data_IF_344220048288
#
_entry.id   IF_344220048288
#
_cell.length_a   1.000
_cell.length_b   1.000
_cell.length_c   1.000
_cell.angle_alpha   90.00
_cell.angle_beta   90.00
_cell.angle_gamma   90.00
#
_symmetry.space_group_name_H-M   'P 1'
#
loop_
_entity.id
_entity.type
_entity.pdbx_description
1 polymer ?
#
# COMPACT_ATOMS: atom_id res chain seq x y z
N UNK A 1 14.38 23.54 -20.58
CA UNK A 1 14.78 22.01 -20.49
C UNK A 1 13.41 21.23 -20.43
N UNK A 2 12.68 20.34 -21.30
CA UNK A 2 11.79 19.06 -20.45
C UNK A 2 12.28 17.98 -19.81
N UNK A 3 11.97 18.37 -18.58
CA UNK A 3 11.43 16.64 -17.97
C UNK A 3 11.13 15.81 -18.73
N UNK A 4 11.99 14.84 -19.18
CA UNK A 4 11.15 13.71 -19.93
C UNK A 4 10.61 12.89 -18.55
N UNK A 5 9.27 13.01 -18.36
CA UNK A 5 8.58 12.23 -17.53
C UNK A 5 8.68 10.51 -17.87
N UNK A 6 10.06 9.73 -16.87
CA UNK A 6 10.26 8.66 -17.26
C UNK A 6 9.22 7.56 -16.95
N UNK A 7 8.35 7.41 -18.12
CA UNK A 7 7.05 6.79 -18.85
C UNK A 7 8.14 5.39 -18.67
N UNK A 8 8.35 5.10 -17.73
CA UNK A 8 8.33 3.44 -17.04
C UNK A 8 8.26 2.98 -16.03
N UNK A 9 6.92 2.11 -16.70
CA UNK A 9 6.50 0.86 -15.78
C UNK A 9 5.22 0.16 -16.32
N UNK A 10 4.74 0.70 -16.68
CA UNK A 10 3.10 0.69 -17.25
C UNK A 10 3.11 -0.32 -18.24
N UNK A 11 3.93 -0.73 -19.12
CA UNK A 11 4.86 -1.62 -20.16
C UNK A 11 5.02 -2.86 -19.65
N UNK A 12 5.33 -3.40 -18.40
CA UNK A 12 6.33 -4.39 -18.46
C UNK A 12 5.96 -4.93 -16.49
N UNK A 13 4.81 -4.23 -16.00
CA UNK A 13 4.51 -4.76 -15.21
C UNK A 13 2.65 -5.48 -15.25
N UNK A 14 2.43 -6.23 -15.14
CA UNK A 14 0.87 -7.38 -15.18
C UNK A 14 0.20 -6.84 -14.11
N UNK A 15 -0.89 -5.35 -14.18
CA UNK A 15 -2.00 -5.34 -13.93
C UNK A 15 -3.21 -6.30 -13.56
N UNK A 16 -4.05 -5.64 -12.81
CA UNK A 16 -5.24 -6.63 -12.66
C UNK A 16 -6.01 -5.81 -12.09
N UNK A 17 -7.36 -6.48 -13.09
CA UNK A 17 -8.82 -6.03 -12.68
C UNK A 17 -9.32 -7.07 -12.13
N UNK A 18 -10.79 -6.45 -11.07
CA UNK A 18 -11.61 -7.75 -10.73
C UNK A 18 -12.34 -7.70 -11.70
N UNK A 19 -12.72 -10.00 -11.44
CA UNK A 19 -13.83 -10.55 -12.18
C UNK A 19 -14.78 -9.69 -12.91
N UNK A 20 -15.14 -9.25 -11.70
CA UNK A 20 -17.11 -8.74 -11.32
C UNK A 20 -17.24 -7.65 -12.00
N UNK A 21 -15.94 -6.94 -13.05
CA UNK A 21 -16.01 -5.36 -13.52
C UNK A 21 -16.03 -4.31 -12.71
N UNK A 22 -13.93 -4.61 -12.22
CA UNK A 22 -13.97 -3.41 -12.09
C UNK A 22 -13.16 -2.24 -12.42
N UNK A 23 -13.80 -1.43 -12.35
CA UNK A 23 -13.31 0.30 -12.69
C UNK A 23 -11.93 0.77 -12.39
N UNK A 24 -11.01 0.02 -11.93
CA UNK A 24 -9.69 0.52 -11.82
C UNK A 24 -8.43 -0.90 -12.15
N UNK A 25 -7.59 -0.43 -12.77
CA UNK A 25 -6.43 -1.16 -12.43
C UNK A 25 -5.50 -1.54 -11.85
N UNK A 26 -4.64 -2.59 -11.23
CA UNK A 26 -4.29 -2.28 -10.02
C UNK A 26 -3.22 -3.51 -10.27
N UNK A 27 -2.04 -2.98 -9.26
CA UNK A 27 -0.96 -4.36 -8.83
C UNK A 27 -1.55 -5.35 -7.98
N UNK A 28 -0.91 -6.60 -8.42
CA UNK A 28 -1.65 -7.67 -7.50
C UNK A 28 -1.67 -7.09 -6.11
N UNK A 29 -0.38 -6.61 -5.85
CA UNK A 29 -0.66 -6.00 -3.93
C UNK A 29 -1.52 -5.00 -3.89
N UNK A 30 -1.98 -5.08 -4.49
CA UNK A 30 -3.16 -3.52 -4.47
C UNK A 30 -3.92 -3.73 -3.20
N UNK A 31 -4.40 -3.13 -2.23
CA UNK A 31 -5.65 -3.37 -1.20
C UNK A 31 -6.28 -3.46 -1.70
N UNK A 32 -7.05 -2.62 -2.82
CA UNK A 32 -8.11 -3.07 -3.40
C UNK A 32 -8.63 -4.31 -3.63
N UNK A 33 -7.43 -5.10 -4.25
CA UNK A 33 -8.40 -6.26 -4.95
C UNK A 33 -7.57 -7.59 -4.15
N UNK A 34 -6.89 -7.53 -2.57
CA UNK A 34 -6.61 -8.55 -2.00
C UNK A 34 -7.44 -9.05 -1.63
N UNK A 35 -7.43 -10.94 -1.78
CA UNK A 35 -7.98 -11.73 -1.21
C UNK A 35 -9.25 -11.83 -2.07
N UNK A 36 -9.31 -11.08 -3.21
CA UNK A 36 -10.42 -10.92 -4.16
C UNK A 36 -10.05 -11.64 -5.50
N UNK A 37 -10.87 -12.23 -6.58
CA UNK A 37 -10.81 -12.92 -7.62
C UNK A 37 -10.47 -11.57 -8.59
N UNK A 38 -9.45 -11.82 -9.66
CA UNK A 38 -8.58 -10.90 -10.39
C UNK A 38 -8.10 -11.76 -12.00
N UNK A 39 -8.33 -11.01 -12.38
CA UNK A 39 -8.05 -10.91 -13.64
C UNK A 39 -7.01 -10.28 -14.55
N UNK A 40 -5.63 -10.95 -15.07
CA UNK A 40 -4.45 -10.19 -15.98
C UNK A 40 -4.78 -9.51 -16.89
N UNK A 41 -4.65 -8.11 -16.59
CA UNK A 41 -4.73 -6.69 -18.16
C UNK A 41 -3.26 -7.53 -18.90
N UNK A 42 -3.25 -7.34 -20.12
CA UNK A 42 -2.39 -6.95 -20.57
C UNK A 42 -1.90 -6.16 -20.65
N UNK A 43 -0.38 -5.70 -20.95
CA UNK A 43 0.34 -4.55 -20.85
C UNK A 43 0.08 -3.71 -21.70
N UNK A 44 -0.17 -2.29 -21.63
CA UNK A 44 -0.64 -1.58 -22.62
C UNK A 44 -1.95 -1.17 -22.88
N UNK A 45 -3.11 -2.03 -22.14
CA UNK A 45 -3.97 -1.52 -22.23
C UNK A 45 -4.85 -0.42 -21.74
N UNK A 46 -5.29 0.71 -22.26
CA UNK A 46 -5.05 2.32 -21.59
C UNK A 46 -6.93 2.33 -21.52
N UNK A 47 -7.71 1.39 -22.05
CA UNK A 47 -9.15 1.56 -21.51
C UNK A 47 -9.78 1.93 -20.44
N UNK A 48 -8.82 1.09 -19.68
CA UNK A 48 -9.22 1.64 -17.89
C UNK A 48 -8.52 2.22 -17.07
N UNK A 49 -8.68 3.21 -16.18
CA UNK A 49 -7.98 4.12 -15.58
C UNK A 49 -7.18 3.20 -14.37
N UNK A 50 -5.62 3.47 -14.26
CA UNK A 50 -5.18 2.76 -13.12
C UNK A 50 -5.67 3.08 -11.60
N UNK A 51 -5.49 2.52 -10.92
CA UNK A 51 -6.07 2.87 -9.52
C UNK A 51 -4.75 4.14 -9.09
N UNK A 52 -5.24 4.78 -8.25
CA UNK A 52 -4.43 5.89 -7.87
C UNK A 52 -3.19 5.52 -6.97
N UNK A 53 -3.77 4.30 -5.75
CA UNK A 53 -2.12 3.91 -5.66
C UNK A 53 -1.11 2.99 -6.44
N UNK A 54 -1.73 2.18 -6.78
CA UNK A 54 -1.09 1.53 -8.51
C UNK A 54 -0.09 2.20 -9.19
N UNK A 55 -0.60 3.60 -9.29
CA UNK A 55 0.16 4.69 -10.07
C UNK A 55 1.02 5.36 -9.19
N UNK A 56 0.77 5.69 -7.90
CA UNK A 56 2.17 6.04 -6.82
C UNK A 56 2.91 5.30 -7.17
N UNK A 57 2.71 3.51 -6.97
CA UNK A 57 3.79 2.77 -7.22
C UNK A 57 4.57 2.15 -8.16
N UNK A 58 3.60 2.82 -9.15
CA UNK A 58 4.85 2.39 -10.82
C UNK A 58 5.17 3.41 -11.35
N UNK A 59 4.87 4.63 -10.22
CA UNK A 59 5.47 6.40 -10.13
C UNK A 59 6.78 6.54 -9.38
N UNK A 60 7.57 5.53 -8.49
CA UNK A 60 8.31 5.19 -7.94
C UNK A 60 7.98 6.00 -6.31
N UNK A 61 6.78 6.61 -6.42
CA UNK A 61 6.16 7.17 -5.14
C UNK A 61 5.63 5.67 -3.59
N UNK A 62 5.74 4.35 -4.11
CA UNK A 62 4.54 4.26 -3.59
C UNK A 62 5.31 3.13 -2.57
N UNK A 63 6.14 2.95 -1.82
CA UNK A 63 6.70 2.15 -0.34
C UNK A 63 7.63 2.95 0.16
N UNK A 64 7.32 2.88 1.63
CA UNK A 64 7.57 3.75 2.41
C UNK A 64 8.13 2.68 3.19
N UNK A 65 10.00 2.53 3.06
CA UNK A 65 10.60 1.12 3.77
C UNK A 65 10.58 1.45 5.25
N UNK A 66 10.78 0.29 6.43
CA UNK A 66 10.48 0.21 7.23
C UNK A 66 11.90 -0.07 7.65
N UNK A 67 12.56 -0.46 9.14
CA UNK A 67 13.74 -1.08 9.80
C UNK A 67 13.11 -2.38 10.31
N UNK A 68 11.86 -1.97 10.80
CA UNK A 68 11.47 -3.20 11.99
C UNK A 68 9.87 -3.54 11.75
N UNK A 69 9.59 -4.50 11.87
CA UNK A 69 8.13 -4.92 11.90
C UNK A 69 7.55 -3.78 12.83
N UNK A 70 7.90 -3.99 14.59
CA UNK A 70 7.42 -3.00 15.23
C UNK A 70 7.42 -1.38 14.70
N UNK A 71 8.53 -1.17 14.05
CA UNK A 71 8.57 0.41 13.54
C UNK A 71 7.26 0.44 12.82
N UNK A 72 7.03 -0.31 11.83
CA UNK A 72 6.20 -0.40 10.86
C UNK A 72 4.68 0.04 11.17
N UNK A 73 4.02 -1.18 12.20
CA UNK A 73 3.06 -1.29 12.77
C UNK A 73 2.63 -0.19 13.80
N UNK A 74 4.17 0.40 14.19
CA UNK A 74 3.99 1.73 15.28
C UNK A 74 3.28 2.92 14.41
N UNK A 75 4.29 3.10 13.05
CA UNK A 75 3.95 4.08 11.79
C UNK A 75 2.43 4.32 11.48
N UNK A 76 1.89 2.70 11.16
CA UNK A 76 0.90 1.82 10.86
C UNK A 76 -0.42 2.73 11.37
N UNK A 77 -0.10 2.88 13.09
CA UNK A 77 -1.14 3.47 13.75
C UNK A 77 -1.58 1.79 14.26
N UNK A 78 -1.15 1.22 14.33
CA UNK A 78 -1.19 -0.42 15.14
C UNK A 78 -1.55 -0.02 16.75
N UNK A 79 -2.57 -0.31 17.25
CA UNK A 79 -2.84 -0.07 18.98
C UNK A 79 -1.54 -0.96 19.69
N UNK A 80 -0.82 -0.50 20.32
CA UNK A 80 0.35 -0.93 22.18
C UNK A 80 -0.02 -2.08 22.31
N UNK A 81 -1.61 -2.63 22.40
CA UNK A 81 -2.09 -3.52 22.88
C UNK A 81 -2.41 -4.82 21.72
N UNK A 82 -2.40 -4.35 20.12
CA UNK A 82 -2.31 -5.45 19.43
C UNK A 82 -0.56 -5.90 19.33
N UNK A 83 0.05 -5.33 19.03
CA UNK A 83 1.00 -5.09 18.11
C UNK A 83 2.06 -6.64 18.58
N UNK A 84 1.80 -6.75 19.80
CA UNK A 84 2.75 -7.98 20.58
C UNK A 84 2.27 -9.30 19.95
N UNK A 85 0.89 -9.44 19.70
CA UNK A 85 0.22 -10.34 19.00
C UNK A 85 0.26 -10.12 17.34
N UNK A 86 0.43 -9.16 16.89
CA UNK A 86 0.84 -9.50 15.37
C UNK A 86 2.10 -9.55 15.11
N UNK A 87 3.38 -9.45 15.80
CA UNK A 87 4.37 -9.40 16.07
C UNK A 87 4.83 -11.20 16.24
N UNK A 88 4.10 -11.54 16.96
CA UNK A 88 4.21 -12.97 17.44
C UNK A 88 3.56 -13.98 15.91
N UNK A 89 2.79 -13.53 15.22
CA UNK A 89 2.00 -14.58 14.20
C UNK A 89 3.25 -13.69 12.84
N UNK A 90 3.91 -13.29 13.23
CA UNK A 90 4.90 -12.48 11.97
C UNK A 90 5.60 -13.60 11.89
N UNK A 91 6.44 -13.58 13.22
CA UNK A 91 7.45 -14.86 14.17
C UNK A 91 8.17 -15.51 12.95
N UNK A 92 8.94 -15.71 12.56
CA UNK A 92 9.78 -16.86 12.14
C UNK A 92 9.39 -17.42 10.69
N UNK A 93 8.70 -16.11 10.01
CA UNK A 93 8.49 -15.70 8.37
C UNK A 93 10.06 -14.88 7.76
N UNK A 94 10.34 -15.86 6.89
CA UNK A 94 11.50 -15.28 6.46
C UNK A 94 11.15 -14.00 5.39
N UNK A 95 11.95 -12.72 5.88
CA UNK A 95 11.72 -11.34 4.91
C UNK A 95 13.00 -10.84 4.87
N UNK A 96 13.02 -9.61 3.79
CA UNK A 96 14.34 -9.22 3.97
C UNK A 96 13.88 -7.72 3.57
N UNK A 97 12.97 -7.06 3.17
CA UNK A 97 11.91 -6.03 3.40
C UNK A 97 11.24 -5.76 4.18
N UNK A 98 10.32 -4.66 4.79
CA UNK A 98 9.05 -4.31 5.41
C UNK A 98 8.88 -3.19 5.41
N UNK A 99 7.83 -2.67 4.93
CA UNK A 99 7.44 -1.49 3.99
C UNK A 99 6.07 -0.86 4.04
N UNK A 100 5.67 0.09 4.37
CA UNK A 100 4.35 0.53 4.32
C UNK A 100 3.51 1.12 2.80
N UNK A 101 2.67 0.45 1.85
CA UNK A 101 1.93 1.27 1.07
C UNK A 101 1.92 2.77 0.76
N UNK A 102 2.07 3.33 0.36
CA UNK A 102 1.70 4.78 0.19
C UNK A 102 0.21 5.12 0.84
N UNK A 103 -0.59 4.33 0.48
CA UNK A 103 -1.47 4.41 1.10
C UNK A 103 -2.04 3.36 2.28
N UNK A 104 -0.48 3.75 3.21
CA UNK A 104 -0.45 2.99 4.67
C UNK A 104 -1.61 2.43 5.09
N UNK A 105 -2.21 1.29 4.75
CA UNK A 105 -3.42 0.96 4.48
C UNK A 105 -2.90 -0.89 5.15
N UNK A 106 -1.95 -1.08 5.45
CA UNK A 106 -0.92 -2.22 5.77
C UNK A 106 0.43 -2.22 5.90
N UNK A 107 1.16 -2.87 6.97
CA UNK A 107 2.18 -3.55 7.04
C UNK A 107 2.87 -4.45 6.13
N UNK A 108 3.97 -4.46 5.00
CA UNK A 108 3.79 -5.51 4.26
C UNK A 108 5.38 -5.92 4.43
N UNK A 109 5.22 -7.32 4.29
CA UNK A 109 6.92 -7.90 4.49
C UNK A 109 7.13 -8.74 3.15
N UNK A 110 8.29 -8.48 2.40
CA UNK A 110 8.76 -9.22 1.19
C UNK A 110 10.16 -10.10 1.46
N UNK A 111 10.01 -10.73 0.63
CA UNK A 111 10.94 -11.93 0.27
C UNK A 111 11.52 -11.82 -1.15
N UNK A 112 12.74 -11.63 -1.22
CA UNK A 112 13.45 -11.72 -3.05
C UNK A 112 12.10 -10.54 -3.80
N UNK A 113 11.66 -9.30 -3.24
CA UNK A 113 10.70 -8.09 -3.81
C UNK A 113 9.33 -9.28 -3.65
N UNK A 114 8.99 -10.30 -3.58
CA UNK A 114 7.56 -11.01 -2.82
C UNK A 114 6.92 -10.79 -1.88
N UNK A 115 5.76 -10.33 -2.06
CA UNK A 115 4.97 -10.10 -0.58
C UNK A 115 5.15 -11.90 -0.18
N UNK A 116 5.20 -11.69 1.11
CA UNK A 116 5.17 -12.96 1.95
C UNK A 116 4.05 -12.81 3.20
N UNK A 117 4.13 -12.04 3.68
CA UNK A 117 2.59 -11.40 4.56
C UNK A 117 2.28 -9.85 4.90
N UNK A 118 0.99 -10.00 4.90
CA UNK A 118 0.60 -8.61 5.64
C UNK A 118 0.36 -8.33 7.02
N UNK A 119 0.26 -7.53 7.36
CA UNK A 119 -0.45 -6.61 9.07
C UNK A 119 -1.36 -5.59 8.81
N UNK A 120 -2.43 -6.15 8.54
CA UNK A 120 -3.42 -4.96 9.03
C UNK A 120 -3.80 -4.50 10.53
N UNK A 121 -4.56 -3.99 11.03
CA UNK A 121 -4.80 -3.35 12.60
C UNK A 121 -5.46 -4.72 13.25
N UNK A 122 -6.27 -5.51 12.66
CA UNK A 122 -6.62 -6.46 13.17
C UNK A 122 -6.94 -7.95 12.35
N UNK A 123 -5.79 -8.27 11.44
CA UNK A 123 -5.55 -9.12 10.96
C UNK A 123 -3.96 -9.40 10.37
N UNK A 124 -3.51 -10.65 10.34
CA UNK A 124 -2.44 -10.91 9.57
C UNK A 124 -2.89 -11.71 8.31
N UNK A 125 -2.39 -11.55 6.93
CA UNK A 125 -2.08 -12.37 5.51
C UNK A 125 -1.09 -12.92 6.06
N UNK A 126 -0.73 -14.50 5.29
CA UNK A 126 0.58 -15.16 5.54
C UNK A 126 0.33 -15.84 3.98
N UNK A 127 0.32 -15.52 3.20
CA UNK A 127 0.68 -15.96 1.79
C UNK A 127 -1.03 -16.01 1.73
N UNK A 128 -2.03 -16.86 1.09
CA UNK A 128 -3.53 -17.23 1.30
C UNK A 128 -4.25 -17.46 2.68
N UNK A 129 -3.69 -17.65 3.62
CA UNK A 129 -4.00 -17.59 5.01
C UNK A 129 -4.32 -16.08 6.03
N UNK A 130 -5.52 -16.05 6.07
CA UNK A 130 -6.18 -15.09 6.58
C UNK A 130 -5.78 -15.50 7.69
N UNK A 131 -5.38 -14.45 9.03
CA UNK A 131 -5.96 -15.01 10.96
C UNK A 131 -6.34 -13.34 10.92
N UNK A 132 -7.39 -13.82 11.11
CA UNK A 132 -8.24 -12.29 12.21
C UNK A 132 -8.19 -12.21 13.20
N UNK A 133 -8.13 -11.47 13.78
CA UNK A 133 -7.69 -11.10 15.78
C UNK A 133 -9.20 -10.44 16.31
N UNK A 134 -9.86 -11.89 16.05
CA UNK A 134 -11.19 -11.28 16.43
C UNK A 134 -12.14 -10.77 17.60
N UNK A 135 -10.95 -11.00 18.69
CA UNK A 135 -10.77 -10.12 20.20
C UNK A 135 -10.72 -8.65 19.95
N UNK A 136 -10.17 -7.72 18.71
CA UNK A 136 -10.23 -6.78 18.43
C UNK A 136 -11.19 -6.25 17.70
N UNK A 137 -12.60 -5.77 17.66
CA UNK A 137 -13.56 -5.07 17.76
C UNK A 137 -13.16 -4.02 17.36
N UNK A 138 -11.96 -2.77 17.39
CA UNK A 138 -12.04 -1.89 17.01
C UNK A 138 -12.90 -0.77 15.94
N UNK A 139 -13.77 -0.71 16.14
CA UNK A 139 -14.61 0.04 14.98
C UNK A 139 -14.60 -0.75 13.62
N UNK A 140 -15.71 -0.41 13.05
CA UNK A 140 -15.93 -0.75 11.71
C UNK A 140 -15.36 0.95 10.77
N UNK A 141 -14.14 0.98 10.56
CA UNK A 141 -14.04 2.20 9.70
C UNK A 141 -13.08 3.00 10.12
N UNK A 142 -11.54 3.11 9.43
CA UNK A 142 -11.27 4.59 9.94
C UNK A 142 -10.42 4.32 11.44
N UNK A 143 -9.70 3.60 11.26
CA UNK A 143 -8.75 3.96 12.69
C UNK A 143 -7.78 5.03 12.39
N UNK A 144 -7.48 5.66 14.08
CA UNK A 144 -7.22 6.94 13.78
C UNK A 144 -6.26 8.18 12.40
N UNK A 145 -6.85 9.46 12.53
CA UNK A 145 -6.10 10.12 11.69
C UNK A 145 -4.27 9.91 12.46
N UNK A 146 -3.81 9.82 11.26
CA UNK A 146 -2.37 9.74 11.30
C UNK A 146 -2.62 11.57 11.47
N UNK A 147 -1.55 12.02 12.22
CA UNK A 147 -1.03 13.29 11.97
C UNK A 147 -0.77 13.66 10.53
N UNK A 148 -1.56 14.00 9.60
CA UNK A 148 -0.74 14.23 8.44
C UNK A 148 0.27 15.23 8.13
N UNK A 149 1.09 14.56 8.27
CA UNK A 149 2.20 15.10 8.13
C UNK A 149 2.39 15.86 6.47
N UNK A 150 1.42 16.46 6.07
CA UNK A 150 1.39 17.08 4.84
C UNK A 150 1.89 18.91 5.23
N UNK A 151 2.89 19.41 3.84
CA UNK A 151 3.32 20.84 4.15
C UNK A 151 2.32 21.49 4.03
N UNK A 152 2.43 22.69 4.01
CA UNK A 152 1.59 23.67 4.23
C UNK A 152 0.96 23.60 2.25
N UNK A 153 -0.51 23.93 2.09
CA UNK A 153 -0.72 23.90 1.18
C UNK A 153 -0.30 24.68 -0.44
N UNK A 154 -0.25 24.47 -1.13
CA UNK A 154 0.22 25.27 -2.09
C UNK A 154 -0.59 26.43 -2.20
N UNK A 155 0.16 27.59 -2.07
CA UNK A 155 -0.35 29.16 -2.70
C UNK A 155 -0.96 28.98 -3.83
N UNK A 156 -0.43 28.12 -4.69
CA UNK A 156 -1.19 28.22 -6.39
C UNK A 156 -1.95 27.51 -6.70
N UNK A 157 -2.32 26.16 -6.30
CA UNK A 157 -3.28 24.94 -6.76
C UNK A 157 -3.96 24.91 -5.58
N UNK A 158 -3.71 25.31 -4.20
CA UNK A 158 -3.99 24.98 -2.85
C UNK A 158 -4.08 23.19 -2.78
N UNK A 159 -3.57 22.47 -3.32
CA UNK A 159 -3.56 21.03 -3.02
C UNK A 159 -2.13 20.67 -1.74
N UNK A 160 -2.56 20.14 -0.99
CA UNK A 160 -1.70 19.78 0.33
C UNK A 160 -0.50 19.34 0.03
N UNK A 161 0.77 20.03 0.22
CA UNK A 161 2.47 19.21 -0.38
C UNK A 161 2.69 18.16 0.31
N UNK A 162 3.60 17.57 -0.80
CA UNK A 162 4.62 16.56 0.53
C UNK A 162 5.59 17.09 1.53
N UNK A 163 5.80 16.87 2.05
CA UNK A 163 6.92 17.32 3.33
C UNK A 163 8.17 17.68 2.46
N UNK A 164 8.87 17.43 1.50
CA UNK A 164 9.75 17.95 0.87
C UNK A 164 9.74 19.28 -0.18
N UNK A 165 8.00 20.11 0.73
CA UNK A 165 8.00 20.64 -0.71
C UNK A 165 7.66 20.71 -1.89
N UNK A 166 7.88 19.46 -2.22
CA UNK A 166 7.52 19.74 -3.94
C UNK A 166 5.92 19.29 -4.07
N UNK A 167 4.99 20.16 -4.79
CA UNK A 167 3.66 20.03 -5.49
C UNK A 167 4.11 20.11 -6.86
N UNK A 168 2.27 18.91 -7.07
CA UNK A 168 2.59 18.13 -8.08
C UNK A 168 1.34 19.10 -9.03
N UNK A 169 1.21 20.68 -9.11
CA UNK A 169 0.07 21.20 -9.83
C UNK A 169 0.29 20.84 -10.80
N UNK A 170 -0.51 20.49 -11.82
CA UNK A 170 -0.84 20.33 -13.24
C UNK A 170 -1.30 21.38 -13.79
#
# INVERSE_FOLDING_TARGET
>A
MTKTKTAVKIETETLYKKTDGGQRLHLRGCPHIVGLEVEAVAPGDSSVPVCRWTRAELDGVGRIPQKTIDGALREFGASPEVRPRLIKLLKGLKWDKVYLPQSRSFVALSLDEHPVAWAGKNYVQIGEEFVPLEEYQGGVGGGPFVSELWGEPCPECFMQRSMNGTCTCD
#
